data_IF_285550308178
#
_entry.id   IF_285550308178
#
_cell.length_a   1.000
_cell.length_b   1.000
_cell.length_c   1.000
_cell.angle_alpha   90.00
_cell.angle_beta   90.00
_cell.angle_gamma   90.00
#
_symmetry.space_group_name_H-M   'P 1'
#
loop_
_entity.id
_entity.type
_entity.pdbx_description
1 polymer ?
#
# COMPACT_ATOMS: atom_id res chain seq x y z
N UNK A 1 9.98 -13.31 -11.26
CA UNK A 1 9.59 -12.80 -10.20
C UNK A 1 8.47 -12.52 -9.43
N UNK A 2 8.05 -12.94 -8.58
CA UNK A 2 6.58 -13.11 -8.38
C UNK A 2 6.59 -11.63 -7.60
N UNK A 3 5.26 -11.11 -8.22
CA UNK A 3 4.54 -9.65 -7.91
C UNK A 3 3.77 -9.84 -6.61
N UNK A 4 3.89 -8.83 -5.69
CA UNK A 4 3.29 -9.20 -4.54
C UNK A 4 1.85 -8.04 -4.27
N UNK A 5 0.72 -7.81 -4.06
CA UNK A 5 0.45 -6.66 -3.94
C UNK A 5 -0.97 -6.80 -2.65
N UNK A 6 -1.84 -5.66 -2.43
CA UNK A 6 -2.54 -5.95 -1.21
C UNK A 6 -3.97 -5.20 -1.30
N UNK A 7 -4.63 -5.88 -1.59
CA UNK A 7 -6.14 -5.98 -1.90
C UNK A 7 -6.73 -5.23 -0.48
N UNK A 8 -6.95 -3.68 -1.02
CA UNK A 8 -7.03 -2.69 -0.30
C UNK A 8 -8.61 -2.71 0.01
N UNK A 9 -9.17 -3.40 -0.71
CA UNK A 9 -11.03 -3.81 -0.36
C UNK A 9 -10.77 -5.18 0.57
N UNK A 10 -10.24 -6.34 0.35
CA UNK A 10 -10.58 -7.05 1.50
C UNK A 10 -9.52 -7.06 2.68
N UNK A 11 -8.18 -6.19 2.58
CA UNK A 11 -7.48 -6.38 3.74
C UNK A 11 -5.93 -7.32 3.70
N UNK A 12 -6.33 -8.08 2.15
CA UNK A 12 -5.44 -9.63 1.91
C UNK A 12 -4.08 -9.06 1.42
N UNK A 13 -3.34 -10.14 1.14
CA UNK A 13 -1.90 -10.06 0.54
C UNK A 13 -2.38 -11.27 -0.75
N UNK A 14 -2.39 -10.61 -2.31
CA UNK A 14 -2.57 -11.42 -3.38
C UNK A 14 -0.89 -11.64 -4.03
N UNK A 15 -0.82 -13.00 -4.68
CA UNK A 15 0.40 -12.89 -5.17
C UNK A 15 0.08 -12.77 -6.52
N UNK A 16 0.51 -12.23 -7.31
CA UNK A 16 0.04 -11.81 -8.71
C UNK A 16 -1.56 -11.05 -8.68
N UNK A 17 -1.59 -11.06 -10.03
CA UNK A 17 -2.92 -10.03 -10.55
C UNK A 17 -4.17 -10.93 -9.84
N UNK A 18 -4.73 -11.39 -8.89
CA UNK A 18 -6.09 -11.79 -8.58
C UNK A 18 -6.93 -10.70 -8.50
N UNK A 19 -7.37 -10.05 -8.01
CA UNK A 19 -8.11 -9.04 -7.72
C UNK A 19 -8.24 -8.04 -8.97
N UNK A 20 -9.12 -6.45 -9.10
CA UNK A 20 -9.14 -5.61 -9.74
C UNK A 20 -8.07 -4.78 -9.69
N UNK A 21 -7.37 -4.33 -10.42
CA UNK A 21 -6.27 -2.74 -10.65
C UNK A 21 -6.36 -2.06 -9.48
N UNK A 22 -7.82 -1.39 -9.56
CA UNK A 22 -7.91 -0.38 -9.21
C UNK A 22 -8.22 -0.83 -7.55
N UNK A 23 -8.23 -2.29 -7.13
CA UNK A 23 -8.60 -2.10 -5.61
C UNK A 23 -6.97 -2.81 -5.14
N UNK A 24 -6.18 -2.81 -5.15
CA UNK A 24 -5.01 -3.01 -5.26
C UNK A 24 -3.90 -2.01 -4.80
N UNK A 25 -3.20 -1.89 -4.02
CA UNK A 25 -1.98 -1.63 -4.20
C UNK A 25 -0.33 -2.36 -4.41
N UNK A 26 0.40 -2.01 -4.89
CA UNK A 26 1.45 -2.70 -5.48
C UNK A 26 1.78 -1.87 -6.91
N UNK A 27 2.80 -2.59 -7.71
CA UNK A 27 3.41 -4.26 -7.35
C UNK A 27 4.42 -4.07 -5.93
N UNK A 28 4.38 -4.64 -5.25
CA UNK A 28 5.14 -5.19 -3.92
C UNK A 28 6.56 -6.02 -4.20
N UNK A 29 7.75 -5.41 -3.65
CA UNK A 29 8.69 -6.83 -3.68
C UNK A 29 8.80 -7.63 -2.85
N UNK A 30 8.05 -8.14 -1.97
CA UNK A 30 7.69 -9.11 -0.79
C UNK A 30 6.20 -9.38 -0.55
N UNK A 31 5.84 -10.14 0.40
CA UNK A 31 4.44 -10.60 0.72
C UNK A 31 4.44 -9.91 2.15
N UNK A 32 5.59 -9.40 2.74
CA UNK A 32 5.64 -8.51 3.67
C UNK A 32 5.41 -7.28 3.35
N UNK A 33 6.16 -6.73 2.25
CA UNK A 33 5.85 -5.63 1.82
C UNK A 33 4.30 -5.27 1.54
N UNK A 34 3.92 -5.73 1.13
CA UNK A 34 2.28 -5.67 0.83
C UNK A 34 1.32 -6.23 2.06
N UNK A 35 2.22 -6.93 2.89
CA UNK A 35 1.13 -6.56 4.18
C UNK A 35 1.17 -5.25 4.77
N UNK A 36 2.20 -4.47 4.56
CA UNK A 36 2.53 -3.07 5.26
C UNK A 36 1.93 -2.21 4.64
N UNK A 37 1.19 -2.55 3.57
CA UNK A 37 1.05 -1.87 2.55
C UNK A 37 -0.09 -0.54 3.50
N UNK A 38 -1.14 -0.81 3.68
CA UNK A 38 -1.56 0.32 4.73
C UNK A 38 -1.34 1.43 5.83
N UNK A 39 0.24 0.35 6.54
CA UNK A 39 0.94 1.12 7.26
C UNK A 39 1.77 2.01 6.74
N UNK A 40 2.57 2.08 5.54
CA UNK A 40 3.29 2.68 4.84
C UNK A 40 2.52 4.01 4.10
N UNK A 41 1.13 3.56 3.68
CA UNK A 41 0.50 4.87 3.15
C UNK A 41 0.21 5.57 4.11
N UNK A 42 -0.54 5.12 5.38
CA UNK A 42 -0.60 5.46 6.43
C UNK A 42 0.37 6.48 6.97
N UNK A 43 1.90 6.56 6.94
CA UNK A 43 3.16 7.30 7.45
C UNK A 43 3.29 7.92 6.49
N UNK A 44 2.92 7.95 4.94
CA UNK A 44 3.13 9.36 4.07
C UNK A 44 2.71 9.77 4.06
N UNK A 45 1.05 9.58 4.51
CA UNK A 45 -0.42 10.52 4.57
C UNK A 45 0.14 11.65 5.87
N UNK A 46 0.64 10.90 7.20
CA UNK A 46 1.41 11.65 8.52
C UNK A 46 2.27 12.65 8.20
N UNK A 47 3.05 11.91 6.91
CA UNK A 47 4.77 13.18 6.88
C UNK A 47 3.89 14.49 5.96
N UNK A 48 3.09 14.32 4.90
CA UNK A 48 2.69 15.17 4.11
C UNK A 48 1.91 16.36 5.13
N UNK A 49 1.08 16.01 6.19
CA UNK A 49 -0.15 16.53 6.98
C UNK A 49 1.01 16.90 7.94
N UNK A 50 2.18 16.45 8.31
CA UNK A 50 2.89 17.44 9.26
C UNK A 50 4.06 18.55 8.46
N UNK A 51 4.15 18.28 7.42
CA UNK A 51 4.95 19.21 6.90
C UNK A 51 3.64 20.78 6.07
N UNK A 52 2.62 20.22 5.69
CA UNK A 52 1.57 21.10 5.43
C UNK A 52 1.20 22.31 6.75
N UNK A 53 1.20 21.31 7.81
CA UNK A 53 0.68 22.07 8.87
C UNK A 53 2.15 23.71 9.47
N UNK A 54 3.43 22.84 9.17
CA UNK A 54 4.66 23.60 9.02
C UNK A 54 4.79 24.84 7.88
N UNK A 55 3.85 24.96 7.47
CA UNK A 55 3.90 25.99 5.95
C UNK A 55 2.90 26.48 6.16
N UNK A 56 1.96 27.43 6.45
CA UNK A 56 0.99 28.17 6.21
C UNK A 56 1.36 29.61 7.03
#
# INVERSE_FOLDING_TARGET
>A
MTEWYYNRRTGEVEEGAQSLGSERDGPFATKEDAARAPEIIRERARKWAEEDARGN
#
